data_IF_027523098430
#
_entry.id   IF_027523098430
#
_cell.length_a   1.000
_cell.length_b   1.000
_cell.length_c   1.000
_cell.angle_alpha   90.00
_cell.angle_beta   90.00
_cell.angle_gamma   90.00
#
_symmetry.space_group_name_H-M   'P 1'
#
loop_
_entity.id
_entity.type
_entity.pdbx_description
1 polymer ?
#
# COMPACT_ATOMS: atom_id res chain seq x y z
N UNK A 1 47.50 -54.32 22.77
CA UNK A 1 48.29 -53.96 23.21
C UNK A 1 48.16 -52.44 22.84
N UNK A 2 47.75 -51.00 23.43
CA UNK A 2 48.19 -49.58 24.04
C UNK A 2 47.27 -48.93 25.02
N UNK A 3 48.22 -49.19 26.09
CA UNK A 3 47.64 -48.09 27.51
C UNK A 3 48.71 -47.66 27.91
N UNK A 4 48.80 -46.18 28.37
CA UNK A 4 47.37 -46.11 29.15
C UNK A 4 47.17 -44.55 29.66
N UNK A 5 46.41 -44.16 30.62
CA UNK A 5 45.98 -43.31 31.43
C UNK A 5 46.21 -41.55 31.72
N UNK A 6 45.35 -41.32 31.96
CA UNK A 6 44.58 -40.57 33.11
C UNK A 6 43.86 -39.29 32.75
N UNK A 7 42.81 -39.21 33.68
CA UNK A 7 43.36 -38.48 35.08
C UNK A 7 41.87 -38.65 35.63
N UNK A 8 41.82 -38.40 37.02
CA UNK A 8 40.92 -38.65 38.25
C UNK A 8 39.04 -38.09 38.70
N UNK A 9 38.59 -39.02 38.78
CA UNK A 9 37.53 -38.60 39.17
C UNK A 9 37.68 -37.66 40.91
N UNK A 10 36.77 -36.10 40.98
CA UNK A 10 35.82 -35.95 42.12
C UNK A 10 34.38 -35.10 42.03
N UNK A 11 33.26 -36.46 42.39
CA UNK A 11 32.08 -35.46 42.54
C UNK A 11 31.62 -36.19 43.48
N UNK A 12 31.29 -35.43 45.03
CA UNK A 12 30.73 -35.57 46.19
C UNK A 12 29.32 -35.90 45.96
N UNK A 13 28.66 -36.96 46.50
CA UNK A 13 27.64 -36.97 46.86
C UNK A 13 26.86 -36.31 47.42
N UNK A 14 25.73 -35.52 46.93
CA UNK A 14 24.17 -34.70 47.44
C UNK A 14 22.76 -35.45 46.68
N UNK A 15 22.14 -36.08 47.50
CA UNK A 15 20.66 -36.53 46.84
C UNK A 15 19.87 -35.48 46.06
N UNK A 16 19.84 -36.19 44.41
CA UNK A 16 18.49 -35.33 43.71
C UNK A 16 17.54 -36.94 43.51
N UNK A 17 16.36 -36.65 44.12
CA UNK A 17 15.27 -37.63 44.01
C UNK A 17 14.42 -37.16 43.40
N UNK A 18 14.52 -36.82 42.05
CA UNK A 18 13.17 -35.98 41.27
C UNK A 18 12.15 -36.53 40.68
N UNK A 19 11.49 -36.95 41.29
CA UNK A 19 9.82 -37.33 41.47
C UNK A 19 9.21 -37.82 40.21
N UNK A 20 9.40 -39.09 39.25
CA UNK A 20 8.99 -39.13 38.20
C UNK A 20 7.34 -39.13 38.05
N UNK A 21 6.94 -38.78 38.60
CA UNK A 21 5.29 -37.89 38.96
C UNK A 21 4.92 -36.53 38.45
N UNK A 22 6.03 -35.71 38.49
CA UNK A 22 5.66 -34.58 38.24
C UNK A 22 5.76 -34.68 36.47
N UNK A 23 6.95 -35.25 35.80
CA UNK A 23 7.14 -35.01 34.01
C UNK A 23 5.76 -35.32 33.18
N UNK A 24 5.12 -36.44 33.99
CA UNK A 24 3.69 -37.17 33.41
C UNK A 24 2.53 -35.75 33.26
N UNK A 25 2.02 -35.27 34.37
CA UNK A 25 1.85 -34.13 34.50
C UNK A 25 1.87 -32.84 33.28
N UNK A 26 3.44 -32.78 33.01
CA UNK A 26 3.87 -31.49 32.24
C UNK A 26 3.68 -32.08 31.21
N UNK A 27 3.71 -33.49 30.64
CA UNK A 27 3.45 -33.55 29.55
C UNK A 27 1.77 -34.09 28.89
N UNK A 28 1.08 -34.03 29.85
CA UNK A 28 -0.13 -34.58 29.85
C UNK A 28 -1.12 -32.87 29.74
N UNK A 29 -0.18 -31.96 30.16
CA UNK A 29 -1.33 -30.54 29.54
C UNK A 29 -0.59 -29.95 28.93
N UNK A 30 0.86 -30.53 28.06
CA UNK A 30 0.86 -30.35 26.57
C UNK A 30 0.32 -30.39 25.65
N UNK A 31 -0.15 -31.94 25.93
CA UNK A 31 -1.19 -32.54 25.34
C UNK A 31 -2.40 -32.15 25.34
N UNK A 32 -2.87 -31.62 26.04
CA UNK A 32 -4.45 -31.11 26.35
C UNK A 32 -4.51 -29.57 25.60
N UNK A 33 -3.41 -29.11 25.99
CA UNK A 33 -3.31 -27.63 24.96
C UNK A 33 -3.02 -28.00 23.81
N UNK A 34 -2.57 -28.82 23.25
CA UNK A 34 -2.56 -29.06 22.07
C UNK A 34 -3.60 -29.51 20.92
N UNK A 35 -4.50 -30.45 21.83
CA UNK A 35 -5.90 -30.94 21.40
C UNK A 35 -6.85 -29.71 21.52
N UNK A 36 -6.82 -28.89 22.29
CA UNK A 36 -7.53 -27.63 22.48
C UNK A 36 -7.59 -26.94 20.90
N UNK A 37 -5.76 -26.71 20.70
CA UNK A 37 -5.98 -25.82 20.06
C UNK A 37 -6.59 -25.89 18.31
N UNK A 38 -6.07 -27.69 18.35
CA UNK A 38 -6.86 -28.32 17.48
C UNK A 38 -8.20 -28.31 17.29
N UNK A 39 -9.09 -27.92 18.04
CA UNK A 39 -10.54 -28.64 18.22
C UNK A 39 -10.90 -26.93 18.16
N UNK A 40 -10.28 -25.47 18.47
CA UNK A 40 -10.49 -24.26 18.42
C UNK A 40 -10.23 -23.70 16.93
N UNK A 41 -9.03 -24.79 16.11
CA UNK A 41 -9.54 -24.04 14.85
C UNK A 41 -10.25 -25.05 14.08
N UNK A 42 -10.74 -26.07 13.97
CA UNK A 42 -11.40 -26.84 14.17
C UNK A 42 -13.32 -26.16 13.54
N UNK A 43 -13.77 -25.58 14.79
CA UNK A 43 -14.65 -25.44 14.80
C UNK A 43 -15.07 -24.32 14.22
N UNK A 44 -13.80 -22.99 14.28
CA UNK A 44 -14.07 -21.69 13.38
C UNK A 44 -14.10 -21.93 12.58
N UNK A 45 -13.96 -22.67 11.25
CA UNK A 45 -13.96 -22.65 9.90
C UNK A 45 -14.51 -24.04 9.44
N UNK A 46 -15.94 -23.80 9.51
CA UNK A 46 -16.77 -25.63 9.15
C UNK A 46 -16.76 -25.77 7.58
N UNK A 47 -16.93 -24.38 6.79
CA UNK A 47 -16.96 -24.25 5.18
C UNK A 47 -16.16 -24.32 4.39
N UNK A 48 -14.53 -24.82 4.43
CA UNK A 48 -13.75 -25.51 3.30
C UNK A 48 -13.84 -26.74 2.76
N UNK A 49 -14.59 -27.61 1.74
CA UNK A 49 -14.49 -28.84 0.83
C UNK A 49 -15.78 -29.08 0.46
N UNK A 50 -16.20 -28.48 -0.40
CA UNK A 50 -17.14 -29.04 -1.08
C UNK A 50 -17.35 -28.30 -2.59
N UNK A 51 -17.47 -28.97 -3.58
CA UNK A 51 -17.70 -28.62 -5.15
C UNK A 51 -16.11 -28.51 -6.14
N UNK A 52 -15.90 -29.38 -6.17
CA UNK A 52 -15.33 -29.49 -7.84
C UNK A 52 -16.17 -30.32 -8.51
N UNK A 53 -16.52 -29.35 -9.59
CA UNK A 53 -17.85 -29.28 -10.60
C UNK A 53 -17.07 -29.42 -11.79
N UNK A 54 -16.89 -30.12 -12.55
CA UNK A 54 -16.34 -30.44 -13.86
C UNK A 54 -17.09 -29.36 -14.82
N UNK A 55 -16.24 -28.32 -15.54
CA UNK A 55 -16.31 -27.82 -16.89
C UNK A 55 -16.37 -28.35 -17.93
N UNK A 56 -17.01 -28.95 -19.22
CA UNK A 56 -16.87 -29.24 -20.08
C UNK A 56 -16.62 -27.54 -21.20
N UNK A 57 -15.73 -27.26 -21.75
CA UNK A 57 -15.80 -26.33 -22.91
C UNK A 57 -16.56 -26.57 -24.09
N UNK A 58 -17.44 -26.09 -24.62
CA UNK A 58 -18.13 -26.65 -26.28
C UNK A 58 -17.11 -25.17 -27.11
N UNK A 59 -16.57 -25.35 -27.76
CA UNK A 59 -16.13 -24.39 -28.69
C UNK A 59 -17.60 -23.79 -29.33
N UNK A 60 -17.54 -22.34 -30.42
CA UNK A 60 -17.43 -21.73 -31.47
C UNK A 60 -17.68 -20.85 -31.72
N UNK A 61 -16.66 -20.09 -32.90
CA UNK A 61 -16.71 -19.29 -34.00
C UNK A 61 -17.34 -17.55 -33.23
N UNK A 62 -16.88 -16.48 -34.09
CA UNK A 62 -16.70 -16.39 -35.63
C UNK A 62 -15.98 -15.30 -36.02
N UNK A 63 -14.76 -15.00 -36.65
CA UNK A 63 -14.04 -14.18 -36.88
C UNK A 63 -14.89 -13.49 -38.18
N UNK A 64 -15.38 -11.77 -37.58
CA UNK A 64 -15.51 -10.99 -38.85
C UNK A 64 -14.86 -9.66 -39.31
N UNK A 65 -13.95 -9.71 -40.22
CA UNK A 65 -13.57 -8.44 -40.87
C UNK A 65 -14.49 -7.44 -40.65
N UNK A 66 -14.00 -6.51 -40.41
CA UNK A 66 -14.60 -4.83 -40.86
C UNK A 66 -13.38 -3.91 -41.45
N UNK A 67 -13.33 -3.49 -42.38
CA UNK A 67 -12.77 -2.28 -43.34
C UNK A 67 -12.34 -1.36 -42.35
N UNK A 68 -11.23 -1.16 -42.51
CA UNK A 68 -10.50 0.13 -41.74
C UNK A 68 -10.90 1.36 -42.61
N UNK A 69 -11.77 1.96 -43.14
CA UNK A 69 -11.32 3.34 -44.07
C UNK A 69 -10.05 4.65 -43.36
N UNK A 70 -9.56 4.87 -43.58
CA UNK A 70 -8.65 6.10 -43.65
C UNK A 70 -8.85 7.26 -43.84
N UNK A 71 -9.82 8.19 -43.09
CA UNK A 71 -9.63 9.52 -43.49
C UNK A 71 -8.59 10.74 -42.57
N UNK A 72 -7.63 11.28 -43.90
CA UNK A 72 -6.41 11.92 -43.09
C UNK A 72 -7.43 13.38 -42.77
N UNK A 73 -7.02 13.83 -41.68
CA UNK A 73 -7.52 15.43 -41.35
C UNK A 73 -6.12 15.66 -40.90
N UNK A 74 -5.63 17.05 -41.31
CA UNK A 74 -4.69 17.72 -40.69
C UNK A 74 -4.84 18.85 -39.39
N UNK A 75 -3.83 18.34 -38.60
CA UNK A 75 -3.77 19.24 -37.18
C UNK A 75 -3.05 20.35 -37.12
N UNK A 76 -3.75 21.34 -37.24
CA UNK A 76 -2.36 22.74 -37.08
C UNK A 76 -2.14 22.50 -35.35
N UNK A 77 -1.02 22.57 -35.15
CA UNK A 77 0.02 22.60 -33.88
C UNK A 77 -0.55 24.14 -33.28
N UNK A 78 -1.20 23.40 -32.05
CA UNK A 78 -1.07 25.05 -30.81
C UNK A 78 -0.28 24.45 -29.75
N UNK A 79 0.47 25.66 -29.18
CA UNK A 79 1.61 25.48 -28.25
C UNK A 79 0.86 24.89 -26.86
N UNK A 80 1.48 24.25 -26.45
CA UNK A 80 1.08 23.61 -25.02
C UNK A 80 1.46 24.73 -23.53
N UNK A 81 -0.06 25.23 -23.19
CA UNK A 81 0.38 26.43 -22.06
C UNK A 81 0.63 25.61 -21.08
N UNK A 82 2.01 25.87 -20.19
CA UNK A 82 2.28 24.89 -19.57
C UNK A 82 1.88 25.66 -18.26
N UNK A 83 0.88 25.66 -17.55
CA UNK A 83 0.32 25.92 -16.55
C UNK A 83 0.96 25.05 -15.14
N UNK A 84 2.26 25.43 -14.44
CA UNK A 84 2.45 24.70 -13.37
C UNK A 84 0.82 24.43 -12.44
N UNK A 85 0.36 23.59 -11.98
CA UNK A 85 0.11 23.46 -10.64
C UNK A 85 0.58 23.14 -9.27
N UNK A 86 0.55 24.35 -9.36
CA UNK A 86 1.34 24.59 -7.66
C UNK A 86 0.05 24.42 -6.87
N UNK A 87 0.60 22.83 -6.08
CA UNK A 87 -0.55 22.29 -5.68
C UNK A 87 0.32 23.47 -4.37
N UNK A 88 -1.09 24.07 -3.78
CA UNK A 88 -0.38 24.80 -2.50
C UNK A 88 -0.50 24.45 -1.04
N UNK A 89 0.73 24.09 -0.58
CA UNK A 89 1.13 24.02 0.84
C UNK A 89 0.65 24.76 1.54
N UNK A 90 0.10 24.52 2.67
CA UNK A 90 -0.32 25.62 4.01
C UNK A 90 0.82 26.54 4.05
N UNK A 91 0.49 27.75 3.66
CA UNK A 91 1.96 28.82 4.09
C UNK A 91 2.35 28.17 5.82
N UNK A 92 1.83 27.60 6.71
CA UNK A 92 2.40 27.48 7.87
C UNK A 92 3.21 26.54 7.64
N UNK A 93 3.16 25.58 7.01
CA UNK A 93 3.98 24.33 6.56
C UNK A 93 5.38 24.63 6.22
N UNK A 94 5.06 25.93 4.95
CA UNK A 94 6.59 26.50 4.85
C UNK A 94 7.24 27.11 5.69
N UNK A 95 6.91 28.20 6.35
CA UNK A 95 7.63 28.89 7.82
C UNK A 95 8.51 28.33 8.84
N UNK A 96 7.76 27.05 8.44
CA UNK A 96 8.11 25.98 9.58
C UNK A 96 9.56 24.49 8.57
N UNK A 97 9.83 25.27 7.63
CA UNK A 97 10.73 24.20 6.63
C UNK A 97 12.24 24.88 7.54
N UNK A 98 12.37 26.39 7.51
CA UNK A 98 13.49 27.00 7.71
C UNK A 98 13.79 26.67 8.99
N UNK A 99 13.17 26.25 9.91
CA UNK A 99 13.57 26.17 11.19
C UNK A 99 13.47 24.65 11.55
N UNK A 100 13.60 23.40 10.84
CA UNK A 100 13.82 22.26 10.79
C UNK A 100 15.29 22.12 10.68
N UNK A 101 15.78 22.70 12.39
CA UNK A 101 17.28 22.07 12.07
C UNK A 101 18.72 21.66 11.19
N UNK A 102 18.71 23.00 10.79
CA UNK A 102 20.19 23.40 10.94
C UNK A 102 20.95 22.30 11.57
N UNK A 103 21.46 21.28 11.26
CA UNK A 103 21.76 20.48 12.22
C UNK A 103 23.83 21.04 12.00
N UNK A 104 24.41 21.20 12.37
CA UNK A 104 26.01 21.40 12.08
C UNK A 104 26.60 20.40 11.22
N UNK A 105 27.21 20.71 10.47
CA UNK A 105 27.64 19.79 9.30
C UNK A 105 28.80 18.26 10.97
N UNK A 106 28.11 17.72 11.29
CA UNK A 106 28.83 16.90 12.21
C UNK A 106 28.46 15.94 11.82
N UNK A 107 28.98 14.66 11.23
CA UNK A 107 28.66 13.23 11.19
C UNK A 107 27.36 13.15 10.63
N UNK A 108 27.31 12.82 9.19
CA UNK A 108 26.12 12.59 8.81
C UNK A 108 25.87 10.81 9.23
N UNK A 109 24.99 10.56 10.00
CA UNK A 109 24.63 9.42 10.04
C UNK A 109 24.82 8.30 9.46
N UNK A 110 25.88 7.36 9.28
CA UNK A 110 25.81 6.57 8.18
C UNK A 110 25.06 5.41 8.27
N UNK A 111 24.29 5.28 9.47
CA UNK A 111 23.07 4.16 9.10
C UNK A 111 21.83 4.48 8.83
N UNK A 112 20.89 3.18 8.55
CA UNK A 112 19.99 3.45 7.53
C UNK A 112 18.75 2.84 7.72
N UNK A 113 17.45 3.06 7.85
CA UNK A 113 16.51 2.75 7.58
C UNK A 113 16.43 2.35 5.94
N UNK A 114 15.60 1.39 5.41
CA UNK A 114 15.43 0.73 4.12
C UNK A 114 14.53 0.13 4.29
N UNK A 115 13.28 0.80 3.96
CA UNK A 115 11.05 0.08 3.51
C UNK A 115 11.96 -0.62 2.28
N UNK A 116 11.66 -2.23 2.54
CA UNK A 116 12.16 -2.95 1.62
C UNK A 116 11.16 -3.56 1.35
N UNK A 117 10.74 -3.93 -0.02
CA UNK A 117 9.73 -5.32 -0.82
C UNK A 117 9.95 -5.52 -1.81
N UNK A 118 9.90 -7.23 -1.55
CA UNK A 118 10.97 -7.91 -2.56
C UNK A 118 11.99 -8.86 -2.85
N UNK A 119 12.75 -9.42 -1.51
CA UNK A 119 13.99 -10.00 -0.55
C UNK A 119 12.70 -11.17 -0.57
N UNK A 120 11.83 -12.00 -1.19
CA UNK A 120 10.98 -13.07 -0.46
C UNK A 120 10.01 -12.57 0.12
N UNK A 121 8.62 -13.06 0.32
CA UNK A 121 7.55 -12.25 1.59
C UNK A 121 6.64 -11.35 0.91
N UNK A 122 5.80 -11.44 1.77
CA UNK A 122 4.43 -10.38 1.16
C UNK A 122 4.79 -9.12 2.01
N UNK A 123 3.86 -7.74 0.95
CA UNK A 123 3.82 -6.39 1.48
C UNK A 123 2.70 -5.78 1.59
N UNK A 124 1.83 -6.96 0.61
CA UNK A 124 0.09 -6.08 -0.01
C UNK A 124 0.04 -5.69 -1.20
N UNK A 125 -0.83 -4.58 -1.34
CA UNK A 125 -1.21 -3.98 -2.38
C UNK A 125 -0.39 -2.55 -2.71
N UNK A 126 -0.15 -1.64 -3.05
CA UNK A 126 0.18 -0.56 -3.39
C UNK A 126 -0.55 0.57 -1.79
N UNK A 127 -1.62 0.63 -1.43
CA UNK A 127 -1.81 1.63 0.01
C UNK A 127 -1.45 0.41 1.06
N UNK A 128 -0.88 -0.87 0.87
CA UNK A 128 -0.02 -1.18 2.18
C UNK A 128 1.32 -0.59 2.17
N UNK A 129 2.08 -1.11 0.55
CA UNK A 129 3.20 -0.07 0.28
C UNK A 129 3.85 0.97 0.93
N UNK A 130 2.57 1.51 0.77
CA UNK A 130 2.68 3.08 0.95
C UNK A 130 2.70 3.59 2.33
N UNK A 131 1.37 2.69 3.25
CA UNK A 131 1.77 2.85 4.59
C UNK A 131 2.85 2.19 4.97
N UNK A 132 3.72 1.39 4.87
CA UNK A 132 5.06 0.86 5.03
C UNK A 132 6.30 2.03 4.83
N UNK A 133 6.36 2.27 3.54
CA UNK A 133 7.10 3.32 3.33
C UNK A 133 7.06 4.69 4.13
N UNK A 134 5.94 5.26 4.99
CA UNK A 134 5.30 6.19 5.18
C UNK A 134 5.99 5.70 6.81
N UNK A 135 5.56 4.84 7.15
CA UNK A 135 5.96 4.19 8.49
C UNK A 135 7.48 4.16 8.54
N UNK A 136 8.37 3.69 7.76
CA UNK A 136 9.89 3.35 7.62
C UNK A 136 10.47 4.70 7.46
N UNK A 137 9.96 5.86 6.78
CA UNK A 137 10.44 7.26 6.82
C UNK A 137 10.32 7.83 8.42
N UNK A 138 9.22 7.65 9.20
CA UNK A 138 8.95 7.92 10.07
C UNK A 138 9.77 7.44 11.60
N UNK A 139 10.31 6.00 11.50
CA UNK A 139 10.71 5.08 12.19
C UNK A 139 12.58 5.90 12.17
N UNK A 140 12.85 6.13 10.61
CA UNK A 140 14.30 6.89 10.41
C UNK A 140 14.44 7.82 10.91
N UNK A 141 13.43 8.79 11.08
CA UNK A 141 13.05 10.24 11.50
C UNK A 141 13.44 10.26 12.96
N UNK A 142 13.05 8.94 13.93
CA UNK A 142 12.91 8.98 15.49
C UNK A 142 13.94 8.27 15.65
N UNK A 143 15.08 7.72 14.76
CA UNK A 143 15.91 7.06 15.37
C UNK A 143 17.59 7.85 14.56
N UNK A 144 17.58 9.04 13.98
CA UNK A 144 18.44 10.15 13.56
C UNK A 144 19.06 8.98 12.35
N UNK A 145 18.10 7.93 11.28
CA UNK A 145 18.77 7.49 10.16
C UNK A 145 18.34 7.85 8.78
N UNK A 146 19.27 7.72 7.56
CA UNK A 146 18.63 7.99 6.55
C UNK A 146 17.86 6.91 6.56
N UNK A 147 16.85 7.55 5.46
CA UNK A 147 15.75 6.69 4.90
C UNK A 147 16.38 6.31 3.57
N UNK A 148 15.75 5.06 2.85
CA UNK A 148 15.88 4.53 1.56
C UNK A 148 15.09 3.43 1.24
N UNK A 149 14.67 3.54 -0.11
CA UNK A 149 13.65 2.33 -0.66
C UNK A 149 13.69 1.28 -1.62
N UNK A 150 13.48 0.23 -0.92
CA UNK A 150 14.06 -0.48 -2.30
C UNK A 150 12.60 -1.48 -2.27
N UNK A 151 11.67 -1.70 -3.84
CA UNK A 151 10.96 -2.11 -4.29
C UNK A 151 10.97 -2.97 -5.32
N UNK A 152 11.67 -3.97 -5.48
CA UNK A 152 11.74 -4.79 -6.74
C UNK A 152 10.61 -5.55 -7.35
N UNK A 153 10.09 -5.97 -6.63
CA UNK A 153 8.50 -6.40 -6.60
C UNK A 153 7.12 -6.24 -6.74
N UNK A 154 6.47 -5.98 -7.87
CA UNK A 154 6.38 -7.08 -8.97
C UNK A 154 7.86 -6.42 -9.94
N UNK A 155 7.99 -5.20 -10.07
CA UNK A 155 9.13 -4.55 -10.86
C UNK A 155 9.59 -3.32 -9.49
N UNK A 156 10.55 -2.92 -10.27
CA UNK A 156 11.28 -1.71 -9.73
C UNK A 156 10.48 -0.77 -9.68
N UNK A 157 10.04 -0.10 -8.33
CA UNK A 157 9.65 1.15 -8.39
C UNK A 157 9.86 2.41 -9.07
N UNK A 158 11.41 2.41 -9.39
CA UNK A 158 11.99 3.59 -9.89
C UNK A 158 11.82 3.79 -11.62
N UNK A 159 10.84 2.79 -12.19
CA UNK A 159 10.87 2.62 -13.33
C UNK A 159 9.41 3.53 -13.63
N UNK A 160 8.82 3.18 -12.35
CA UNK A 160 7.47 4.48 -12.06
C UNK A 160 7.40 6.06 -11.42
N UNK A 161 8.20 5.64 -10.73
CA UNK A 161 8.10 7.08 -9.69
C UNK A 161 9.89 7.28 -9.71
N UNK A 162 9.83 8.74 -9.57
CA UNK A 162 11.44 9.41 -9.84
C UNK A 162 11.54 9.79 -7.88
N UNK A 163 12.55 9.25 -7.65
CA UNK A 163 13.11 10.48 -6.16
C UNK A 163 13.39 11.42 -6.13
N UNK A 164 12.84 12.24 -5.23
CA UNK A 164 12.88 13.96 -4.93
C UNK A 164 14.35 14.04 -4.80
N UNK A 165 15.10 13.24 -3.91
CA UNK A 165 16.61 13.43 -3.35
C UNK A 165 17.03 11.83 -3.77
N UNK A 166 18.52 11.83 -4.19
CA UNK A 166 19.22 10.71 -4.50
C UNK A 166 19.64 9.70 -2.95
N UNK A 167 19.63 10.37 -2.01
CA UNK A 167 19.58 10.08 -0.66
C UNK A 167 18.57 8.89 -0.42
N UNK A 168 17.54 8.45 -1.14
CA UNK A 168 16.36 7.65 -0.99
C UNK A 168 16.43 6.51 -1.93
N UNK A 169 17.65 6.37 -2.89
CA UNK A 169 17.91 5.12 -4.20
C UNK A 169 18.96 4.50 -3.03
N UNK A 170 19.35 2.95 -3.46
CA UNK A 170 20.44 2.15 -3.12
C UNK A 170 21.34 2.12 -3.97
N UNK A 171 22.89 2.41 -3.84
CA UNK A 171 23.44 2.33 -4.57
C UNK A 171 24.20 0.70 -4.45
N UNK A 172 25.20 0.14 -5.51
CA UNK A 172 25.63 -0.97 -5.49
C UNK A 172 26.88 -1.04 -4.71
N UNK A 173 26.78 -2.24 -3.55
CA UNK A 173 27.67 -1.95 -2.96
C UNK A 173 27.67 -1.31 -1.72
N UNK A 174 26.78 -0.27 -1.22
CA UNK A 174 26.89 1.09 -0.67
C UNK A 174 26.53 0.53 0.55
N UNK A 175 26.23 -0.89 1.50
CA UNK A 175 25.82 -2.10 1.89
C UNK A 175 26.86 -2.93 2.62
N UNK A 176 27.70 -2.83 1.32
CA UNK A 176 28.84 -4.02 2.02
C UNK A 176 29.90 -4.07 2.99
N UNK A 177 30.23 -5.34 3.89
CA UNK A 177 30.66 -5.24 5.33
C UNK A 177 29.83 -4.05 6.30
N UNK A 178 28.19 -3.67 5.98
CA UNK A 178 27.77 -2.92 7.27
C UNK A 178 26.72 -4.08 8.18
N UNK A 179 26.77 -3.84 9.44
CA UNK A 179 26.23 -4.87 10.20
C UNK A 179 24.61 -4.48 9.80
N UNK A 180 23.71 -6.21 9.17
CA UNK A 180 22.42 -5.58 8.78
C UNK A 180 21.25 -6.30 9.80
N UNK A 181 20.30 -6.08 9.56
CA UNK A 181 19.23 -7.16 10.28
C UNK A 181 17.75 -6.96 9.51
N UNK A 182 17.07 -7.47 8.92
CA UNK A 182 15.75 -7.79 8.56
C UNK A 182 14.88 -7.49 9.60
N UNK A 183 14.16 -6.77 9.56
CA UNK A 183 12.27 -7.12 10.09
C UNK A 183 10.92 -6.75 9.27
N UNK A 184 10.61 -8.27 9.23
CA UNK A 184 9.73 -8.71 8.51
C UNK A 184 8.30 -8.42 10.15
N UNK A 185 7.41 -7.44 9.36
CA UNK A 185 6.52 -6.89 10.22
C UNK A 185 5.01 -6.68 9.57
N UNK A 186 4.91 -7.82 8.72
CA UNK A 186 3.57 -7.75 8.30
C UNK A 186 2.21 -8.03 9.09
N UNK A 187 1.23 -7.99 9.06
CA UNK A 187 -0.28 -8.24 9.86
C UNK A 187 0.60 -8.22 11.24
N UNK A 188 0.07 -8.47 12.27
CA UNK A 188 0.35 -9.05 13.15
C UNK A 188 1.73 -8.74 13.87
N UNK A 189 2.59 -9.23 13.40
CA UNK A 189 3.90 -8.45 13.75
C UNK A 189 4.10 -7.31 13.77
N UNK A 190 3.75 -6.09 12.64
CA UNK A 190 3.95 -4.88 12.81
C UNK A 190 2.56 -4.36 13.46
N UNK A 191 1.54 -4.97 14.20
CA UNK A 191 0.53 -4.30 14.90
C UNK A 191 1.20 -4.25 16.44
N UNK A 192 1.47 -5.02 16.90
CA UNK A 192 2.76 -5.45 18.31
C UNK A 192 3.78 -4.20 18.01
N UNK A 193 4.43 -4.28 16.98
CA UNK A 193 5.45 -2.92 16.79
C UNK A 193 4.74 -1.76 16.96
N UNK A 194 3.88 -1.42 16.46
CA UNK A 194 2.69 -0.23 16.32
C UNK A 194 2.52 0.24 17.94
N UNK A 195 1.75 -1.03 18.19
CA UNK A 195 1.18 -0.20 19.51
C UNK A 195 2.33 -0.35 20.64
N UNK A 196 3.38 -0.76 20.63
CA UNK A 196 4.48 -0.68 21.18
C UNK A 196 5.25 0.41 21.45
N UNK A 197 5.32 1.44 19.93
CA UNK A 197 5.44 2.69 19.39
C UNK A 197 4.93 3.22 20.43
N UNK A 198 3.73 3.51 21.05
CA UNK A 198 2.45 4.11 21.68
C UNK A 198 3.40 4.34 23.17
N UNK A 199 3.75 3.21 23.91
CA UNK A 199 4.00 2.83 25.52
C UNK A 199 4.87 3.29 25.66
N UNK A 200 6.52 3.03 24.56
CA UNK A 200 7.51 2.40 25.23
C UNK A 200 8.18 3.35 23.47
N UNK A 201 9.84 3.60 24.20
CA UNK A 201 10.53 3.93 23.55
C UNK A 201 11.46 2.54 22.58
N UNK A 202 11.00 2.49 21.02
CA UNK A 202 11.33 1.50 20.23
C UNK A 202 12.64 1.43 19.73
N UNK A 203 13.32 2.43 19.90
CA UNK A 203 14.49 3.11 19.21
C UNK A 203 15.77 1.36 18.99
N UNK A 204 15.83 1.01 19.89
CA UNK A 204 16.43 -0.18 20.46
C UNK A 204 16.29 -1.19 19.57
N UNK A 205 15.26 -1.49 19.31
CA UNK A 205 14.83 -2.09 17.94
C UNK A 205 15.88 -2.21 16.52
N UNK A 206 16.24 -1.28 16.02
CA UNK A 206 17.06 -0.64 14.96
C UNK A 206 18.43 -0.51 15.42
N UNK A 207 19.01 -1.02 16.39
CA UNK A 207 20.45 -0.84 16.10
C UNK A 207 21.66 -1.11 15.10
N UNK A 208 21.57 -1.78 14.46
CA UNK A 208 22.10 -2.31 13.38
C UNK A 208 22.46 -0.96 12.60
N UNK A 209 23.54 -0.88 11.61
CA UNK A 209 23.77 -0.15 10.53
C UNK A 209 22.94 -0.16 9.53
N UNK A 210 22.25 -1.55 9.23
CA UNK A 210 21.12 -1.35 7.89
C UNK A 210 20.06 -1.62 8.49
N UNK A 211 18.77 -1.33 8.67
CA UNK A 211 17.59 -2.06 8.84
C UNK A 211 16.76 -2.22 7.89
N UNK A 212 16.46 -3.52 7.33
CA UNK A 212 15.64 -3.64 6.18
C UNK A 212 14.32 -3.91 7.34
N UNK A 213 13.47 -3.07 6.42
CA UNK A 213 12.51 -2.80 7.56
C UNK A 213 10.56 -3.27 6.72
N UNK A 214 10.43 -3.93 6.80
CA UNK A 214 9.13 -4.13 6.03
C UNK A 214 7.51 -4.47 6.56
N UNK A 215 6.67 -3.19 6.43
CA UNK A 215 5.47 -3.77 7.17
C UNK A 215 4.04 -3.18 6.23
N UNK A 216 3.03 -3.30 6.17
CA UNK A 216 1.86 -2.99 5.56
C UNK A 216 1.13 -2.00 6.80
N UNK A 217 1.74 -1.61 8.03
CA UNK A 217 1.08 -1.39 9.09
C UNK A 217 0.57 0.13 8.95
N UNK A 218 -0.40 0.92 9.17
CA UNK A 218 -0.37 2.21 9.88
C UNK A 218 0.69 2.84 10.88
N UNK A 219 1.96 3.87 10.53
CA UNK A 219 1.88 3.78 11.88
C UNK A 219 2.31 5.61 12.91
N UNK A 220 0.97 6.26 11.34
CA UNK A 220 0.95 7.83 12.21
C UNK A 220 0.23 7.58 13.12
N UNK A 221 -0.78 7.50 13.45
CA UNK A 221 -1.68 7.84 14.23
C UNK A 221 -1.07 7.71 16.05
N UNK A 222 -0.29 6.24 15.83
CA UNK A 222 0.32 5.57 17.17
C UNK A 222 1.56 6.48 17.75
N UNK A 223 2.10 6.79 16.55
CA UNK A 223 3.54 7.73 16.50
C UNK A 223 3.15 9.34 16.79
N UNK A 224 2.44 9.59 16.31
CA UNK A 224 1.67 11.22 16.81
C UNK A 224 1.45 10.89 17.77
N UNK A 225 0.46 10.38 18.75
CA UNK A 225 0.38 10.01 20.34
C UNK A 225 1.39 9.65 21.20
N UNK A 226 2.33 9.13 20.67
CA UNK A 226 3.85 8.84 21.77
C UNK A 226 4.48 9.96 22.67
N UNK A 227 4.65 9.94 23.61
CA UNK A 227 5.52 10.81 24.19
C UNK A 227 6.95 10.78 23.61
N UNK A 228 7.05 9.79 23.45
CA UNK A 228 8.69 9.46 23.22
C UNK A 228 9.50 10.14 22.21
N UNK A 229 8.73 10.29 20.86
CA UNK A 229 8.89 10.74 20.17
C UNK A 229 8.66 12.49 20.04
N UNK A 230 8.07 13.12 20.84
CA UNK A 230 7.78 14.28 20.83
C UNK A 230 8.55 15.48 19.97
N UNK A 231 9.91 15.29 19.89
CA UNK A 231 10.90 16.30 19.52
C UNK A 231 11.12 15.78 17.87
N UNK A 232 11.01 14.73 17.81
CA UNK A 232 11.56 14.31 15.93
C UNK A 232 10.44 14.51 15.52
N UNK A 233 9.49 14.57 16.01
CA UNK A 233 7.94 14.32 15.13
C UNK A 233 7.45 15.47 15.61
N UNK A 234 7.77 16.47 16.27
CA UNK A 234 7.26 17.44 16.23
C UNK A 234 5.93 18.18 15.31
N UNK A 235 6.84 18.37 13.90
CA UNK A 235 6.21 18.56 12.76
C UNK A 235 4.46 18.13 12.26
N UNK A 236 4.62 16.74 12.92
CA UNK A 236 3.19 16.06 12.70
C UNK A 236 1.97 16.25 13.93
N UNK A 237 2.63 16.95 14.93
CA UNK A 237 1.32 17.42 16.18
C UNK A 237 0.19 18.12 15.40
N UNK A 238 0.13 19.21 14.85
CA UNK A 238 -0.34 20.11 13.60
C UNK A 238 -1.02 19.40 12.31
N UNK A 239 -0.70 18.41 12.43
CA UNK A 239 -1.01 17.40 11.29
C UNK A 239 -1.95 16.39 11.36
N UNK A 240 -3.42 16.61 10.70
CA UNK A 240 -4.16 15.03 10.52
C UNK A 240 -3.66 14.01 9.53
N UNK A 241 -3.88 12.63 9.64
CA UNK A 241 -3.21 11.98 9.38
C UNK A 241 -2.88 11.58 7.77
N UNK A 242 -3.79 12.23 7.35
CA UNK A 242 -3.95 12.51 5.71
C UNK A 242 -3.25 13.34 5.26
N UNK A 243 -2.58 14.34 5.89
CA UNK A 243 -1.80 15.43 5.44
C UNK A 243 -0.82 14.38 5.81
N UNK A 244 -0.16 14.12 6.94
CA UNK A 244 0.62 12.95 6.92
C UNK A 244 1.37 12.43 5.58
N UNK A 245 0.62 11.65 5.58
CA UNK A 245 0.44 10.74 4.16
C UNK A 245 0.92 11.71 3.20
N UNK A 246 -0.22 12.60 2.57
CA UNK A 246 0.12 13.56 1.32
C UNK A 246 1.79 14.31 1.53
N UNK A 247 2.25 14.76 2.60
CA UNK A 247 2.81 15.29 2.82
C UNK A 247 4.85 14.72 2.97
N UNK A 248 4.88 13.58 3.19
CA UNK A 248 5.48 12.67 3.41
C UNK A 248 5.62 12.26 2.06
N UNK A 249 4.65 11.55 0.98
CA UNK A 249 4.93 11.15 -0.38
C UNK A 249 5.37 12.11 -1.16
N UNK A 250 5.05 13.27 -1.04
CA UNK A 250 4.88 14.34 -1.57
C UNK A 250 6.65 15.04 -1.53
N UNK A 251 7.00 14.75 -0.73
CA UNK A 251 8.49 15.02 0.01
C UNK A 251 9.17 14.07 -0.80
N UNK A 252 8.97 12.79 -0.70
CA UNK A 252 9.52 11.56 -1.15
C UNK A 252 10.03 11.19 -2.78
N UNK A 253 8.54 11.83 -3.68
CA UNK A 253 8.83 11.24 -4.60
C UNK A 253 7.92 12.28 -5.79
N UNK A 254 8.27 11.52 -7.11
CA UNK A 254 7.81 12.48 -8.14
C UNK A 254 7.41 11.58 -8.87
N UNK A 255 6.64 11.26 -10.18
CA UNK A 255 6.42 10.58 -11.34
C UNK A 255 7.38 10.38 -12.11
N UNK A 256 8.18 9.70 -13.17
CA UNK A 256 9.15 9.28 -14.07
C UNK A 256 8.42 10.14 -15.29
N UNK A 257 9.59 10.68 -15.94
CA UNK A 257 8.97 11.89 -16.85
C UNK A 257 7.50 10.57 -17.68
N UNK A 258 8.32 9.21 -18.23
CA UNK A 258 7.38 8.70 -19.16
C UNK A 258 6.19 8.63 -18.58
N UNK A 259 5.78 8.75 -16.85
CA UNK A 259 4.70 8.15 -16.41
C UNK A 259 4.06 9.85 -16.27
N UNK A 260 4.39 10.81 -16.14
CA UNK A 260 4.12 11.91 -16.28
C UNK A 260 3.38 12.48 -17.51
N UNK A 261 4.35 12.17 -18.91
CA UNK A 261 3.54 12.43 -19.74
C UNK A 261 2.20 11.66 -20.21
N UNK A 262 2.10 10.18 -19.42
CA UNK A 262 0.62 9.48 -19.67
C UNK A 262 -0.45 10.37 -18.55
N UNK A 263 0.10 10.63 -17.41
CA UNK A 263 -0.58 11.53 -16.84
C UNK A 263 -1.30 13.13 -17.66
N UNK A 264 -0.35 13.74 -17.82
CA UNK A 264 -0.51 14.49 -18.58
C UNK A 264 -1.75 14.29 -20.10
N UNK A 265 -1.41 13.17 -20.81
CA UNK A 265 -1.91 12.63 -22.11
C UNK A 265 -3.31 12.41 -21.73
N UNK A 266 -3.60 11.96 -20.52
CA UNK A 266 -5.46 11.81 -19.56
C UNK A 266 -5.68 12.71 -19.08
N UNK A 267 -4.84 14.03 -18.73
CA UNK A 267 -5.68 15.13 -18.37
C UNK A 267 -5.54 16.09 -19.96
N UNK A 268 -5.35 15.85 -20.57
CA UNK A 268 -5.65 16.37 -21.40
C UNK A 268 -7.17 16.11 -22.39
N UNK A 269 -7.41 14.76 -22.04
CA UNK A 269 -8.45 14.43 -22.51
C UNK A 269 -9.74 14.81 -21.60
N UNK A 270 -9.54 15.07 -20.17
CA UNK A 270 -10.15 15.90 -19.39
C UNK A 270 -11.07 17.11 -19.75
N UNK A 271 -9.81 18.28 -20.52
CA UNK A 271 -9.96 19.65 -21.30
C UNK A 271 -11.08 20.36 -20.00
N UNK A 272 -10.84 20.42 -19.35
CA UNK A 272 -10.92 20.98 -18.33
C UNK A 272 -12.49 21.06 -17.36
N UNK A 273 -13.15 19.70 -18.11
CA UNK A 273 -14.03 19.04 -17.31
C UNK A 273 -13.95 18.59 -16.12
N UNK A 274 -15.35 18.70 -15.55
CA UNK A 274 -15.39 17.93 -14.03
C UNK A 274 -14.96 16.80 -14.04
N UNK A 275 -14.15 16.43 -13.32
CA UNK A 275 -13.63 14.75 -13.56
C UNK A 275 -14.37 13.77 -12.06
N UNK A 276 -15.24 13.19 -12.41
CA UNK A 276 -15.99 12.80 -11.31
C UNK A 276 -15.28 10.92 -11.35
N UNK A 277 -14.84 10.58 -10.34
CA UNK A 277 -13.69 9.20 -10.35
C UNK A 277 -14.64 8.53 -9.06
N UNK A 278 -13.77 6.97 -9.27
CA UNK A 278 -14.35 6.42 -8.48
C UNK A 278 -13.62 5.05 -8.37
N UNK A 279 -12.82 4.60 -7.34
CA UNK A 279 -12.02 3.65 -6.80
C UNK A 279 -13.07 2.79 -6.47
N UNK A 280 -13.40 1.64 -7.00
CA UNK A 280 -14.46 0.47 -6.54
C UNK A 280 -13.42 -0.68 -6.72
N UNK A 281 -13.46 -1.39 -5.33
CA UNK A 281 -12.99 -2.88 -5.17
C UNK A 281 -13.92 -3.81 -4.48
N UNK A 282 -14.08 -4.68 -5.39
CA UNK A 282 -14.61 -5.71 -5.76
C UNK A 282 -14.27 -6.95 -4.89
N UNK A 283 -12.83 -6.75 -4.54
CA UNK A 283 -12.23 -8.45 -3.87
C UNK A 283 -12.01 -9.37 -5.21
N UNK A 284 -12.37 -10.67 -4.26
CA UNK A 284 -12.40 -11.56 -5.34
C UNK A 284 -13.35 -11.66 -6.70
N UNK A 285 -13.06 -11.89 -7.84
CA UNK A 285 -13.11 -11.52 -8.79
C UNK A 285 -12.45 -12.09 -10.30
N UNK A 286 -13.21 -12.73 -11.25
CA UNK A 286 -12.34 -13.48 -12.26
C UNK A 286 -10.53 -12.70 -12.34
N UNK A 287 -10.70 -11.78 -12.19
CA UNK A 287 -9.27 -11.08 -12.58
C UNK A 287 -8.34 -11.02 -11.55
N UNK A 288 -8.70 -11.07 -10.21
CA UNK A 288 -8.20 -11.66 -8.49
C UNK A 288 -8.92 -12.49 -7.77
N UNK A 289 -8.91 -13.83 -8.45
CA UNK A 289 -9.26 -15.33 -7.62
C UNK A 289 -8.67 -15.32 -5.90
N UNK A 290 -7.65 -14.57 -5.90
CA UNK A 290 -6.80 -15.16 -4.80
C UNK A 290 -7.32 -14.26 -3.61
N UNK A 291 -8.02 -13.23 -3.81
CA UNK A 291 -8.73 -11.98 -2.84
C UNK A 291 -9.52 -12.62 -2.25
N UNK A 292 -9.74 -11.62 -1.21
CA UNK A 292 -11.38 -11.37 -0.63
C UNK A 292 -12.55 -11.17 -1.05
N UNK A 293 -13.53 -11.83 -0.56
CA UNK A 293 -14.68 -10.88 -1.56
C UNK A 293 -15.14 -9.03 -0.98
N UNK A 294 -14.88 -8.02 -1.26
CA UNK A 294 -15.15 -7.10 -0.54
C UNK A 294 -16.48 -6.29 -0.79
N UNK A 295 -16.79 -6.02 -2.16
CA UNK A 295 -18.29 -5.85 -2.59
C UNK A 295 -18.92 -6.43 -3.21
N UNK A 296 -20.31 -6.59 -3.18
CA UNK A 296 -21.01 -7.60 -4.10
C UNK A 296 -21.44 -7.07 -5.32
N UNK A 297 -20.27 -7.68 -6.55
CA UNK A 297 -21.13 -6.72 -7.69
C UNK A 297 -22.13 -7.02 -7.98
N UNK A 298 -23.47 -7.56 -7.69
CA UNK A 298 -24.59 -7.38 -8.13
C UNK A 298 -25.14 -6.08 -7.54
N UNK A 299 -24.42 -5.35 -6.61
CA UNK A 299 -24.57 -3.54 -5.94
C UNK A 299 -24.35 -2.89 -6.69
N UNK A 300 -23.86 -3.14 -7.96
CA UNK A 300 -22.72 -1.78 -8.50
C UNK A 300 -23.67 -1.22 -9.38
N UNK A 301 -24.90 -1.83 -9.86
CA UNK A 301 -26.22 -0.26 -10.10
C UNK A 301 -25.98 0.51 -9.39
N UNK A 302 -26.49 0.70 -8.15
CA UNK A 302 -26.51 1.54 -7.28
C UNK A 302 -25.31 2.75 -6.78
N UNK A 303 -23.83 1.97 -7.94
CA UNK A 303 -22.80 2.69 -7.82
C UNK A 303 -22.96 3.60 -9.50
N UNK A 304 -23.65 3.08 -10.33
CA UNK A 304 -24.19 3.75 -11.47
C UNK A 304 -25.02 4.87 -11.62
N UNK A 305 -25.98 3.97 -11.14
CA UNK A 305 -27.37 5.45 -10.62
C UNK A 305 -26.58 7.17 -9.61
N UNK A 306 -25.72 6.77 -8.86
CA UNK A 306 -24.81 7.75 -8.64
C UNK A 306 -23.99 8.86 -9.64
N UNK A 307 -23.48 8.00 -10.55
CA UNK A 307 -22.76 8.53 -11.53
C UNK A 307 -23.84 9.60 -12.96
N UNK A 308 -24.99 8.61 -12.64
CA UNK A 308 -26.01 9.53 -13.74
C UNK A 308 -26.27 10.31 -13.49
N UNK A 309 -26.17 11.27 -12.08
CA UNK A 309 -26.05 12.75 -11.95
C UNK A 309 -25.54 13.54 -12.73
N UNK A 310 -24.35 13.12 -13.35
CA UNK A 310 -23.35 13.62 -13.83
C UNK A 310 -23.14 13.28 -15.39
N UNK A 311 -24.34 12.97 -16.04
CA UNK A 311 -24.74 12.36 -17.10
C UNK A 311 -24.56 13.78 -18.23
N UNK A 312 -23.57 14.44 -18.32
CA UNK A 312 -23.29 15.77 -19.24
C UNK A 312 -21.99 15.40 -20.09
N UNK A 313 -21.90 15.37 -20.71
CA UNK A 313 -20.31 15.36 -21.55
C UNK A 313 -19.85 16.11 -22.37
N UNK A 314 -20.86 17.69 -22.03
CA UNK A 314 -20.16 18.73 -21.91
C UNK A 314 -19.43 19.65 -21.23
N UNK A 315 -19.39 18.84 -19.67
CA UNK A 315 -19.54 19.03 -18.35
C UNK A 315 -18.48 18.38 -17.57
N UNK A 316 -18.97 16.85 -17.74
CA UNK A 316 -18.08 16.06 -16.96
C UNK A 316 -17.24 15.38 -17.99
N UNK A 317 -16.43 14.73 -17.19
CA UNK A 317 -15.84 13.08 -17.46
C UNK A 317 -15.57 12.52 -16.31
N UNK A 318 -15.77 10.74 -17.02
CA UNK A 318 -15.57 10.13 -15.93
C UNK A 318 -14.32 9.05 -15.91
N UNK A 319 -13.60 8.43 -14.46
CA UNK A 319 -12.46 7.76 -14.62
C UNK A 319 -12.89 6.78 -13.11
N UNK A 320 -12.66 5.36 -13.92
CA UNK A 320 -13.35 4.45 -12.62
C UNK A 320 -12.07 3.14 -12.70
N UNK A 321 -11.13 3.02 -11.41
CA UNK A 321 -10.34 2.27 -11.17
C UNK A 321 -10.45 1.56 -10.62
N UNK A 322 -10.98 -0.19 -11.18
CA UNK A 322 -11.59 -1.26 -9.78
C UNK A 322 -10.52 -2.42 -10.31
N UNK A 323 -10.80 -3.36 -9.56
CA UNK A 323 -10.14 -4.50 -9.98
C UNK A 323 -10.80 -5.21 -10.55
N UNK A 324 -11.98 -5.46 -11.07
CA UNK A 324 -12.60 -6.21 -11.89
C UNK A 324 -13.18 -5.56 -13.23
N UNK A 325 -12.94 -6.17 -13.98
CA UNK A 325 -12.78 -5.75 -15.77
C UNK A 325 -14.60 -5.38 -16.16
N UNK A 326 -15.33 -6.65 -15.56
CA UNK A 326 -16.83 -6.53 -15.47
C UNK A 326 -17.30 -4.77 -15.47
N UNK A 327 -17.01 -4.68 -14.37
CA UNK A 327 -17.30 -2.96 -13.65
C UNK A 327 -16.72 -1.66 -14.61
N UNK A 328 -15.49 -2.29 -15.15
CA UNK A 328 -14.54 -1.10 -16.47
C UNK A 328 -15.60 -1.49 -17.60
N UNK A 329 -16.00 -1.90 -18.01
CA UNK A 329 -16.29 -2.71 -19.08
C UNK A 329 -18.15 -2.04 -18.96
N UNK A 330 -18.97 -2.72 -18.01
CA UNK A 330 -19.82 -1.70 -18.02
C UNK A 330 -20.09 -0.17 -17.75
N UNK A 331 -19.14 0.50 -17.37
CA UNK A 331 -19.25 2.00 -17.01
C UNK A 331 -18.89 2.23 -18.73
N UNK A 332 -17.85 1.93 -19.06
CA UNK A 332 -17.77 1.98 -20.63
C UNK A 332 -18.97 2.07 -21.51
N UNK A 333 -19.34 0.64 -21.47
CA UNK A 333 -20.89 0.69 -22.53
C UNK A 333 -21.78 1.31 -21.70
N UNK A 334 -21.98 1.98 -20.52
CA UNK A 334 -23.15 2.80 -19.82
C UNK A 334 -22.87 4.24 -20.43
N UNK A 335 -21.73 4.24 -20.16
CA UNK A 335 -21.29 6.19 -20.31
C UNK A 335 -19.83 6.31 -21.91
N UNK A 336 -20.39 6.22 -22.74
CA UNK A 336 -18.85 5.89 -23.60
C UNK A 336 -18.27 7.19 -23.70
N UNK A 337 -19.05 8.21 -23.93
CA UNK A 337 -18.39 9.57 -23.98
C UNK A 337 -17.87 10.00 -22.72
N UNK A 338 -18.11 9.85 -22.33
CA UNK A 338 -17.94 10.47 -20.63
C UNK A 338 -16.32 9.50 -19.79
N UNK A 339 -16.19 7.93 -20.33
CA UNK A 339 -15.51 7.13 -19.89
C UNK A 339 -14.22 7.55 -20.08
N UNK A 340 -13.63 7.88 -19.16
CA UNK A 340 -11.58 7.99 -19.74
C UNK A 340 -10.71 6.98 -19.04
N UNK A 341 -10.10 6.39 -19.78
CA UNK A 341 -9.50 5.11 -19.29
C UNK A 341 -8.03 5.16 -19.21
N UNK A 342 -6.98 4.40 -18.13
CA UNK A 342 -5.30 4.62 -18.78
C UNK A 342 -5.04 3.04 -19.34
N UNK A 343 -3.78 3.05 -19.99
CA UNK A 343 -3.41 1.81 -20.42
C UNK A 343 -2.84 0.94 -19.42
N UNK A 344 -3.31 -0.15 -19.73
CA UNK A 344 -2.53 -1.75 -19.00
C UNK A 344 -3.89 -1.95 -18.41
N UNK A 345 -2.98 -3.56 -17.54
CA UNK A 345 -3.66 -4.87 -17.68
C UNK A 345 -4.64 -3.77 -15.47
N UNK A 346 -5.65 -5.01 -15.28
CA UNK A 346 -6.18 -4.72 -13.78
C UNK A 346 -5.13 -5.56 -13.20
N UNK A 347 -4.43 -5.06 -12.12
CA UNK A 347 -3.73 -5.68 -11.23
C UNK A 347 -3.62 -5.65 -9.67
N UNK A 348 -4.26 -6.77 -8.63
CA UNK A 348 -3.39 -6.86 -7.52
C UNK A 348 -2.12 -6.68 -7.77
N UNK A 349 -1.02 -6.39 -7.31
CA UNK A 349 0.68 -5.69 -7.37
C UNK A 349 0.68 -6.75 -6.88
N UNK A 350 0.44 -7.56 -5.62
CA UNK A 350 0.71 -8.91 -5.30
C UNK A 350 -0.30 -9.68 -5.68
N UNK A 351 -1.22 -9.91 -6.00
CA UNK A 351 -2.22 -11.67 -5.99
C UNK A 351 -2.12 -11.56 -7.30
N UNK A 352 -1.86 -10.81 -8.39
CA UNK A 352 -2.58 -11.05 -9.42
C UNK A 352 -1.11 -11.70 -10.68
N UNK A 353 -1.77 -12.65 -11.71
CA UNK A 353 -0.85 -13.53 -12.53
C UNK A 353 -0.60 -13.33 -13.20
N UNK A 354 -0.91 -11.73 -13.64
CA UNK A 354 -0.73 -11.27 -15.35
C UNK A 354 0.40 -11.65 -15.92
N UNK A 355 0.64 -11.72 -17.23
CA UNK A 355 1.96 -11.16 -18.05
C UNK A 355 2.89 -9.89 -17.49
N UNK A 356 2.13 -9.45 -17.89
CA UNK A 356 2.66 -7.59 -17.67
C UNK A 356 2.09 -7.08 -16.72
N UNK A 357 2.93 -7.87 -15.39
CA UNK A 357 2.88 -7.01 -13.68
C UNK A 357 3.37 -5.52 -13.51
N UNK A 358 4.27 -5.43 -14.36
CA UNK A 358 4.93 -4.02 -14.90
C UNK A 358 4.25 -2.80 -14.89
N UNK A 359 3.31 -3.58 -16.36
CA UNK A 359 2.82 -2.27 -16.81
C UNK A 359 1.62 -2.22 -15.51
N UNK A 360 0.83 -3.57 -14.77
CA UNK A 360 -0.09 -3.28 -14.20
C UNK A 360 0.40 -2.40 -12.98
N UNK A 361 1.79 -2.34 -12.52
CA UNK A 361 2.15 -1.38 -11.00
C UNK A 361 2.29 -0.04 -11.62
N UNK A 362 3.16 -0.06 -13.05
CA UNK A 362 2.87 1.60 -13.90
C UNK A 362 1.29 2.04 -13.52
N UNK A 363 0.20 1.41 -14.04
CA UNK A 363 -1.17 1.97 -14.40
C UNK A 363 -1.57 2.14 -12.97
N UNK A 364 -1.26 0.95 -11.64
CA UNK A 364 -2.14 1.04 -10.23
C UNK A 364 -1.33 2.61 -10.07
N UNK A 365 -0.20 2.87 -10.42
CA UNK A 365 0.34 4.12 -9.49
C UNK A 365 -0.03 5.20 -10.37
N UNK A 366 -0.58 5.38 -11.72
CA UNK A 366 -0.72 6.54 -12.49
C UNK A 366 -2.32 6.40 -12.04
N UNK A 367 -3.10 5.28 -11.77
CA UNK A 367 -4.57 5.42 -11.64
C UNK A 367 -4.71 6.12 -9.90
N UNK A 368 -3.78 5.97 -9.21
CA UNK A 368 -4.03 6.73 -8.00
C UNK A 368 -3.71 8.36 -8.08
N UNK A 369 -2.83 8.69 -8.74
CA UNK A 369 -2.37 9.75 -9.23
C UNK A 369 -3.47 10.70 -9.64
N UNK A 370 -4.17 9.88 -10.67
CA UNK A 370 -5.63 10.57 -11.03
C UNK A 370 -6.43 10.85 -10.07
N UNK A 371 -6.81 10.03 -9.31
CA UNK A 371 -7.48 10.11 -8.05
C UNK A 371 -7.59 11.11 -7.27
N UNK A 372 -6.40 11.57 -6.90
CA UNK A 372 -5.93 12.42 -6.16
C UNK A 372 -6.23 13.87 -6.70
N UNK A 373 -6.17 13.86 -8.26
CA UNK A 373 -6.21 14.57 -9.16
C UNK A 373 -8.21 15.18 -9.54
N UNK A 374 -9.28 14.16 -8.50
CA UNK A 374 -10.49 14.20 -8.77
C UNK A 374 -10.88 15.17 -8.28
N UNK A 375 -12.25 15.95 -9.34
CA UNK A 375 -12.99 17.13 -8.40
C UNK A 375 -14.04 16.64 -7.42
N UNK A 376 -14.63 15.30 -7.77
CA UNK A 376 -15.48 14.38 -6.94
C UNK A 376 -15.28 13.13 -7.00
N UNK A 377 -15.02 12.48 -5.80
CA UNK A 377 -14.37 11.07 -5.55
C UNK A 377 -15.56 10.12 -4.95
N UNK A 378 -15.43 9.30 -5.26
CA UNK A 378 -16.25 7.96 -4.51
C UNK A 378 -15.11 6.99 -4.23
N UNK A 379 -15.13 6.39 -3.24
CA UNK A 379 -13.94 5.33 -2.98
C UNK A 379 -14.58 4.07 -1.87
N UNK A 380 -14.45 2.88 -2.66
CA UNK A 380 -14.49 1.66 -1.78
C UNK A 380 -13.53 1.72 -0.69
N UNK A 381 -14.12 0.85 0.67
CA UNK A 381 -12.81 0.24 1.69
C UNK A 381 -11.63 -0.31 1.25
N UNK A 382 -10.66 0.60 0.68
CA UNK A 382 -9.62 -0.14 0.28
C UNK A 382 -8.62 0.96 0.60
N UNK A 383 -7.28 0.27 1.17
CA UNK A 383 -6.22 0.99 1.01
C UNK A 383 -5.67 1.94 -0.05
N UNK A 384 -5.68 1.43 -1.30
CA UNK A 384 -5.33 1.92 -2.28
C UNK A 384 -6.14 3.38 -2.56
N UNK A 385 -7.52 3.30 -2.42
CA UNK A 385 -9.09 4.35 -2.61
C UNK A 385 -8.31 5.29 -1.34
N UNK A 386 -8.18 5.34 -0.22
CA UNK A 386 -7.69 5.91 0.90
C UNK A 386 -6.54 6.58 0.88
N UNK A 387 -5.67 5.93 0.34
CA UNK A 387 -4.55 6.58 0.01
C UNK A 387 -4.64 7.62 -1.42
N UNK A 388 -5.59 7.57 -2.11
CA UNK A 388 -5.67 8.26 -3.06
C UNK A 388 -6.32 9.35 -2.95
N UNK A 389 -7.36 9.48 -1.52
CA UNK A 389 -8.19 10.41 -1.03
C UNK A 389 -7.37 11.70 -0.34
N UNK A 390 -6.34 10.63 0.36
CA UNK A 390 -4.97 11.16 1.52
C UNK A 390 -4.72 12.94 0.58
N UNK A 391 -3.77 11.91 -0.27
CA UNK A 391 -3.24 12.55 -1.52
C UNK A 391 -4.05 14.21 -2.15
N UNK A 392 -4.94 13.44 -2.79
CA UNK A 392 -6.17 14.66 -2.99
C UNK A 392 -6.51 16.00 -1.81
N UNK A 393 -6.20 15.42 -1.03
CA UNK A 393 -6.58 16.30 0.57
C UNK A 393 -7.40 17.22 0.70
N UNK A 394 -8.49 16.72 0.48
CA UNK A 394 -9.79 17.29 0.97
C UNK A 394 -11.36 16.58 0.85
N UNK A 395 -11.54 16.70 1.78
CA UNK A 395 -13.40 16.21 2.03
C UNK A 395 -14.41 16.31 1.26
N UNK A 396 -14.35 17.97 0.69
CA UNK A 396 -15.14 18.22 -0.63
C UNK A 396 -15.78 17.09 -1.35
N UNK A 397 -16.85 17.06 -1.68
CA UNK A 397 -17.31 15.75 -2.65
C UNK A 397 -16.54 14.33 -2.62
N UNK A 398 -16.34 14.35 -1.43
CA UNK A 398 -15.92 13.11 -1.40
C UNK A 398 -16.68 12.07 -0.74
N UNK A 399 -16.87 11.17 -1.26
CA UNK A 399 -17.94 9.68 -0.96
C UNK A 399 -17.38 8.16 -0.88
N UNK A 400 -17.91 7.62 0.22
CA UNK A 400 -17.77 5.90 0.35
C UNK A 400 -18.84 5.30 -0.21
N UNK A 401 -18.41 4.33 -0.83
CA UNK A 401 -18.82 3.18 -1.47
C UNK A 401 -19.31 2.01 -0.78
N UNK A 402 -19.88 1.53 0.08
CA UNK A 402 -19.85 0.64 1.04
C UNK A 402 -21.47 -0.04 0.74
N UNK A 403 -21.56 -1.50 0.95
CA UNK A 403 -22.67 -2.21 0.67
C UNK A 403 -23.86 -1.86 -0.01
N UNK A 404 -23.75 -1.47 -1.54
CA UNK A 404 -24.60 -0.87 -2.11
C UNK A 404 -25.12 0.23 -1.88
N UNK A 405 -24.35 1.48 -1.22
CA UNK A 405 -24.99 2.92 -0.84
C UNK A 405 -23.89 3.71 -0.82
N UNK A 406 -23.66 4.77 -1.74
CA UNK A 406 -23.14 5.59 -1.50
C UNK A 406 -23.07 7.17 -0.64
N UNK A 407 -22.46 7.25 0.57
CA UNK A 407 -22.22 7.80 1.65
C UNK A 407 -21.58 9.22 1.49
N UNK A 408 -21.55 10.30 2.15
CA UNK A 408 -20.70 10.98 2.36
C UNK A 408 -19.78 10.70 3.09
N UNK A 409 -18.54 10.71 2.72
CA UNK A 409 -17.18 10.59 3.59
C UNK A 409 -15.92 11.48 4.02
N UNK A 410 -15.60 11.56 5.06
CA UNK A 410 -14.54 12.36 5.80
C UNK A 410 -12.94 11.40 6.13
N UNK A 411 -11.68 11.95 5.84
CA UNK A 411 -10.28 11.00 5.74
C UNK A 411 -10.28 11.01 7.65
N UNK A 412 -10.52 11.99 8.36
CA UNK A 412 -10.56 12.04 9.38
C UNK A 412 -11.23 10.94 10.32
N UNK A 413 -12.44 10.48 10.22
CA UNK A 413 -13.64 9.90 10.60
C UNK A 413 -13.23 8.21 10.76
N UNK A 414 -13.85 7.67 11.76
CA UNK A 414 -13.52 6.03 11.41
C UNK A 414 -13.79 5.53 10.44
N UNK A 415 -14.67 5.76 9.67
CA UNK A 415 -14.96 5.58 8.68
C UNK A 415 -13.37 5.21 7.30
N UNK A 416 -12.43 5.90 7.71
CA UNK A 416 -11.33 5.57 7.36
C UNK A 416 -10.08 5.26 8.42
N UNK A 417 -10.54 5.12 9.28
CA UNK A 417 -9.82 4.49 10.49
C UNK A 417 -9.95 3.03 10.73
N UNK A 418 -8.97 2.01 10.53
CA UNK A 418 -8.76 0.78 10.14
C UNK A 418 -9.67 -0.12 11.64
N UNK A 419 -11.22 -0.41 11.46
CA UNK A 419 -11.69 -1.60 12.33
C UNK A 419 -10.57 -3.06 12.01
N UNK A 420 -10.49 -3.08 11.42
CA UNK A 420 -9.39 -4.33 10.49
C UNK A 420 -8.57 -4.19 9.71
N UNK A 421 -7.39 -3.61 9.32
CA UNK A 421 -6.56 -3.74 8.07
C UNK A 421 -5.82 -5.40 8.51
#
# INVERSE_FOLDING_TARGET
MVLPTSYRSLCGLQNCVISKKKSVVVVALALMLSIFTLYMYGVLFPNYYSNIGYLQFSNQTSIRNKTLIRSKTSIRNKTPIRKQISIGIPISAQNQQNTLISTTPGSQSKNVIVYTCGRGGLCGGLGDRQKGIIAAYLIANITGKKFKVEITTPCNIWMVLKAKNENLVIHKDEFKNRSSTSLYLIDGGGFSLRQESTISDIRSKFNNDVVYFRTNVDFVRHLNSSKFYTKELSWMKSMKRHEVYKYIWEKLFTLTEKVQKRLEDFLAKRSNKTLVCAQVRIGKNPSNMLDSAKIDINKIDAFWKFFEKYNDASKYRFFVTTDAGKVRDDGKRKFPELMLDTYGPIVHVERSRVKDMCGGQEKVILDQYILALCDILVISNSGFGRVGAFRRGTNKDLYLFENGEIVRADMDSDQFIPGGW
#
